data_IF_333941448802
#
_entry.id   IF_333941448802
#
_cell.length_a   1.000
_cell.length_b   1.000
_cell.length_c   1.000
_cell.angle_alpha   90.00
_cell.angle_beta   90.00
_cell.angle_gamma   90.00
#
_symmetry.space_group_name_H-M   'P 1'
#
loop_
_entity.id
_entity.type
_entity.pdbx_description
1 polymer ?
#
# COMPACT_ATOMS: atom_id res chain seq x y z
N UNK A 1 -10.42 -14.24 16.56
CA UNK A 1 -9.62 -13.95 14.70
C UNK A 1 -8.62 -12.87 14.94
N UNK A 2 -8.33 -12.80 14.74
CA UNK A 2 -6.93 -12.04 14.90
C UNK A 2 -6.72 -11.13 14.13
N UNK A 3 -6.24 -9.43 14.58
CA UNK A 3 -6.39 -8.70 12.96
C UNK A 3 -5.17 -7.79 13.54
N UNK A 4 -4.66 -7.02 12.03
CA UNK A 4 -3.44 -6.11 12.54
C UNK A 4 -3.86 -5.03 11.93
N UNK A 5 -3.16 -4.12 12.50
CA UNK A 5 -3.55 -2.22 11.97
C UNK A 5 -2.00 -1.57 10.91
N UNK A 6 -3.04 -1.59 9.75
CA UNK A 6 -1.73 -1.23 8.95
C UNK A 6 -2.31 -0.31 8.30
N UNK A 7 -1.33 1.12 7.53
CA UNK A 7 -1.63 2.09 6.70
C UNK A 7 -0.85 1.49 5.52
N UNK A 8 -1.44 2.36 4.38
CA UNK A 8 -0.67 2.42 3.25
C UNK A 8 -0.67 3.25 2.44
N UNK A 9 0.02 4.02 0.86
CA UNK A 9 0.15 4.95 0.80
C UNK A 9 -0.23 4.70 -0.92
N UNK A 10 -0.71 5.71 -1.47
CA UNK A 10 -1.42 5.39 -2.61
C UNK A 10 -0.54 6.57 -3.70
N UNK A 11 0.28 6.10 -4.66
CA UNK A 11 0.91 6.86 -5.25
C UNK A 11 0.41 6.57 -6.73
N UNK A 12 0.07 7.43 -7.20
CA UNK A 12 -0.57 7.65 -8.81
C UNK A 12 0.26 7.97 -9.94
N UNK A 13 0.62 7.68 -10.69
CA UNK A 13 0.86 8.64 -11.44
C UNK A 13 0.60 7.68 -13.36
N UNK A 14 0.12 8.98 -14.07
CA UNK A 14 -0.25 8.20 -15.46
C UNK A 14 -1.40 7.18 -15.31
N UNK A 15 -2.11 7.23 -14.74
CA UNK A 15 -3.38 7.21 -14.15
C UNK A 15 -3.60 4.87 -13.53
N UNK A 16 -2.08 5.19 -12.95
CA UNK A 16 -1.60 3.65 -12.53
C UNK A 16 -1.06 4.02 -11.26
N UNK A 17 -1.44 2.85 -10.31
CA UNK A 17 -1.07 2.95 -8.77
C UNK A 17 -0.16 1.99 -8.38
N UNK A 18 0.73 3.14 -7.75
CA UNK A 18 2.18 2.15 -7.21
C UNK A 18 2.64 1.21 -6.37
N UNK A 19 2.63 0.04 -6.50
CA UNK A 19 3.04 -0.95 -5.96
C UNK A 19 4.46 -1.51 -6.10
N UNK A 20 4.49 -1.98 -4.43
CA UNK A 20 5.86 -2.77 -3.54
C UNK A 20 5.95 -4.16 -4.04
N UNK A 21 7.10 -4.59 -4.38
CA UNK A 21 6.92 -6.17 -4.71
C UNK A 21 7.94 -6.56 -3.19
N UNK A 22 7.37 -7.00 -1.94
CA UNK A 22 8.22 -8.04 -1.33
C UNK A 22 8.85 -8.75 -1.53
N UNK A 23 10.72 -8.69 -1.26
CA UNK A 23 11.12 -9.99 -1.46
C UNK A 23 10.62 -11.01 -0.67
N UNK A 24 10.18 -11.01 0.22
CA UNK A 24 9.72 -12.12 1.64
C UNK A 24 8.38 -12.68 0.86
N UNK A 25 7.55 -11.63 0.24
CA UNK A 25 6.39 -12.23 -0.02
C UNK A 25 6.11 -13.07 -1.19
N UNK A 26 6.80 -12.23 -2.07
CA UNK A 26 6.61 -12.62 -2.99
C UNK A 26 5.39 -11.92 -4.30
N UNK A 27 5.35 -10.59 -3.56
CA UNK A 27 3.95 -10.64 -4.13
C UNK A 27 3.82 -8.82 -4.08
N UNK A 28 3.10 -8.10 -4.90
CA UNK A 28 3.13 -6.78 -4.92
C UNK A 28 1.98 -6.37 -4.26
N UNK A 29 2.39 -5.28 -3.14
CA UNK A 29 1.36 -4.72 -2.17
C UNK A 29 1.44 -3.25 -2.48
N UNK A 30 0.68 -2.57 -1.50
CA UNK A 30 0.96 -0.95 -0.75
C UNK A 30 2.08 -0.75 -0.40
N UNK A 31 2.86 0.08 -0.90
CA UNK A 31 3.68 0.63 0.06
C UNK A 31 3.11 1.06 1.20
N UNK A 32 3.78 0.45 2.72
CA UNK A 32 3.49 0.83 3.89
C UNK A 32 3.62 -0.19 4.56
N UNK A 33 3.14 -0.41 5.85
CA UNK A 33 2.80 -1.42 7.06
C UNK A 33 2.92 -1.27 8.52
N UNK A 34 2.75 -2.07 9.05
CA UNK A 34 2.18 -2.31 10.35
C UNK A 34 2.27 -1.55 11.38
N UNK A 35 1.18 -1.02 12.16
CA UNK A 35 1.38 0.41 12.25
C UNK A 35 1.38 -0.03 14.18
N UNK A 36 2.69 0.50 14.83
CA UNK A 36 3.36 -0.03 16.18
C UNK A 36 2.30 0.50 17.13
N UNK A 37 1.63 -0.13 18.02
CA UNK A 37 1.09 0.81 19.68
C UNK A 37 1.21 2.06 19.86
N UNK A 38 2.32 2.89 19.40
CA UNK A 38 2.38 4.33 20.58
C UNK A 38 2.28 5.13 19.02
N UNK A 39 1.68 4.15 17.97
CA UNK A 39 1.73 5.29 16.59
C UNK A 39 0.41 5.57 15.91
N UNK A 40 0.02 6.93 15.88
CA UNK A 40 -1.17 6.98 15.00
C UNK A 40 -0.87 6.12 13.54
N UNK A 41 -1.78 6.08 12.95
CA UNK A 41 -1.97 5.44 11.22
C UNK A 41 -1.18 6.27 10.49
N UNK A 42 -0.79 8.05 10.55
CA UNK A 42 -0.22 8.34 9.66
C UNK A 42 1.40 8.68 10.35
N UNK A 43 1.71 8.22 11.63
CA UNK A 43 2.99 8.37 11.75
C UNK A 43 3.59 6.88 11.42
N UNK A 44 2.59 5.66 11.60
CA UNK A 44 3.47 4.49 10.87
C UNK A 44 3.34 4.44 9.68
N UNK A 45 2.39 5.27 8.92
CA UNK A 45 2.76 5.58 7.41
C UNK A 45 4.12 6.18 6.94
N UNK A 46 4.52 6.97 7.56
CA UNK A 46 5.48 8.28 7.73
C UNK A 46 6.97 7.22 7.44
N UNK A 47 6.98 5.95 8.77
CA UNK A 47 8.12 5.62 9.17
C UNK A 47 8.16 4.87 8.12
N UNK A 48 7.06 4.01 7.87
CA UNK A 48 7.52 2.70 6.84
C UNK A 48 7.74 3.28 5.66
N UNK A 49 6.95 4.52 5.08
CA UNK A 49 7.37 5.03 3.13
C UNK A 49 8.78 5.25 3.51
N UNK A 50 9.75 6.10 4.70
CA UNK A 50 10.78 6.08 4.97
C UNK A 50 11.13 5.01 4.68
N UNK A 51 11.18 3.43 5.17
CA UNK A 51 11.96 2.63 5.10
C UNK A 51 11.84 2.41 3.78
N UNK A 52 10.49 1.99 3.52
CA UNK A 52 10.46 1.14 1.98
C UNK A 52 11.20 1.99 0.70
N UNK A 53 10.43 3.30 0.62
CA UNK A 53 11.16 4.00 -0.67
C UNK A 53 11.62 5.31 -0.46
N UNK A 54 12.24 5.29 0.71
CA UNK A 54 13.28 6.38 1.01
C UNK A 54 12.78 7.90 0.58
N UNK A 55 11.57 7.87 1.17
CA UNK A 55 10.86 8.89 0.97
C UNK A 55 10.86 9.55 2.30
N UNK A 56 11.04 11.02 2.71
CA UNK A 56 10.25 11.76 3.75
C UNK A 56 8.75 12.38 3.22
N UNK A 57 7.83 12.14 4.04
CA UNK A 57 7.13 12.46 3.95
C UNK A 57 6.51 13.35 5.01
N UNK A 58 5.44 14.15 4.79
CA UNK A 58 5.01 15.14 5.69
C UNK A 58 3.66 15.24 5.54
N UNK A 59 2.56 15.17 7.12
CA UNK A 59 1.83 14.70 7.44
C UNK A 59 0.72 15.63 6.60
N UNK A 60 1.02 16.96 5.98
CA UNK A 60 0.03 17.60 4.89
C UNK A 60 -0.34 17.79 3.60
N UNK A 61 0.75 16.55 3.50
CA UNK A 61 0.77 16.00 2.05
C UNK A 61 0.19 14.82 1.82
N UNK A 62 -0.41 14.09 2.29
CA UNK A 62 -1.47 12.89 2.34
C UNK A 62 -2.73 13.27 2.84
N UNK A 63 -3.72 12.77 1.83
CA UNK A 63 -5.37 12.67 2.72
C UNK A 63 -5.59 11.07 2.44
N UNK A 64 -6.48 11.23 3.54
CA UNK A 64 -7.14 10.19 3.48
C UNK A 64 -8.46 9.76 2.83
N UNK A 65 -7.71 8.11 2.07
CA UNK A 65 -8.64 8.01 1.23
C UNK A 65 -9.71 6.95 1.92
N UNK A 66 -9.32 5.85 2.09
CA UNK A 66 -10.29 5.02 2.38
C UNK A 66 -9.68 3.82 3.49
N UNK A 67 -10.41 3.11 4.14
CA UNK A 67 -10.34 2.06 4.83
C UNK A 67 -10.22 0.70 4.15
N UNK A 68 -9.55 -0.17 4.13
CA UNK A 68 -10.04 -1.50 3.32
C UNK A 68 -9.54 -2.61 4.56
N UNK A 69 -10.87 -3.52 5.18
CA UNK A 69 -10.61 -4.91 5.82
C UNK A 69 -10.34 -6.02 4.70
N UNK A 70 -9.37 -6.83 4.72
CA UNK A 70 -9.08 -8.07 4.06
C UNK A 70 -8.05 -9.09 4.58
N UNK A 71 -8.58 -10.29 4.31
CA UNK A 71 -7.30 -11.31 4.49
C UNK A 71 -6.00 -10.52 4.33
N UNK A 72 -5.11 -11.00 5.45
CA UNK A 72 -3.18 -10.71 5.40
C UNK A 72 -2.93 -11.62 4.66
N UNK A 73 -2.41 -11.27 3.35
CA UNK A 73 -1.45 -12.00 2.56
C UNK A 73 -0.06 -12.47 3.31
N UNK A 74 0.14 -13.24 3.62
CA UNK A 74 1.56 -14.04 3.64
C UNK A 74 0.86 -14.13 5.25
N UNK A 75 0.18 -13.78 5.82
CA UNK A 75 0.47 -14.32 7.04
C UNK A 75 -0.79 -15.79 7.27
N UNK A 76 -0.69 -16.05 8.70
CA UNK A 76 -1.62 -17.15 8.80
C UNK A 76 -3.23 -17.29 8.58
N UNK A 77 -3.61 -18.36 8.52
CA UNK A 77 -5.05 -18.27 7.88
C UNK A 77 -5.84 -17.78 9.34
N UNK A 78 -6.61 -16.70 8.98
CA UNK A 78 -7.68 -16.38 10.00
C UNK A 78 -7.22 -15.13 10.51
N UNK A 79 -5.70 -14.18 10.02
CA UNK A 79 -5.46 -13.06 10.00
C UNK A 79 -6.03 -11.84 9.23
N UNK A 80 -6.74 -10.99 9.99
CA UNK A 80 -7.71 -10.31 9.32
C UNK A 80 -6.98 -8.33 9.30
N UNK A 81 -6.76 -8.01 7.89
CA UNK A 81 -5.61 -7.03 7.81
C UNK A 81 -6.63 -6.17 8.03
N UNK A 82 -6.58 -4.43 8.82
CA UNK A 82 -7.40 -3.17 8.92
C UNK A 82 -6.48 -2.07 8.29
N UNK A 83 -6.74 -1.80 7.33
CA UNK A 83 -5.44 -0.75 6.51
C UNK A 83 -6.53 0.57 6.44
N UNK A 84 -5.78 1.62 6.65
CA UNK A 84 -5.99 3.14 6.31
C UNK A 84 -4.97 3.33 5.07
N UNK A 85 -5.76 3.81 4.01
CA UNK A 85 -5.03 4.27 2.93
C UNK A 85 -5.23 5.59 2.55
N UNK A 86 -4.12 6.47 2.55
CA UNK A 86 -3.57 7.44 2.54
C UNK A 86 -3.10 8.27 0.31
N UNK A 87 -3.65 8.95 0.36
CA UNK A 87 -3.43 9.49 -0.61
C UNK A 87 -2.24 10.32 -1.05
N UNK A 88 -1.49 10.20 -1.58
CA UNK A 88 -0.16 11.47 -1.78
C UNK A 88 -0.67 12.24 -2.47
N UNK A 89 -0.28 13.74 -2.39
CA UNK A 89 -0.62 15.01 -2.99
C UNK A 89 0.29 15.60 -3.44
N UNK A 90 1.54 14.75 -3.86
CA UNK A 90 2.62 15.19 -4.84
C UNK A 90 3.21 14.53 -5.75
N UNK A 91 4.28 14.62 -6.94
CA UNK A 91 4.57 13.65 -7.41
C UNK A 91 6.23 13.49 -6.73
N UNK A 92 6.78 12.43 -6.91
CA UNK A 92 7.64 11.89 -6.03
C UNK A 92 8.59 10.84 -6.73
N UNK A 93 9.73 10.78 -6.50
CA UNK A 93 10.53 9.99 -7.34
C UNK A 93 10.99 8.54 -6.07
N UNK A 94 10.15 7.48 -6.11
CA UNK A 94 10.46 6.68 -5.19
C UNK A 94 11.82 5.74 -5.22
N UNK A 95 12.26 5.20 -3.99
CA UNK A 95 13.17 4.60 -4.73
C UNK A 95 13.22 3.13 -3.77
N UNK A 96 13.28 2.01 -3.98
CA UNK A 96 13.01 0.70 -3.28
C UNK A 96 14.67 0.61 -2.42
N UNK A 97 14.06 -0.22 -1.09
CA UNK A 97 14.73 -0.23 -0.39
C UNK A 97 14.34 -1.20 0.88
N UNK A 98 14.87 -1.55 2.02
CA UNK A 98 14.50 -2.55 2.92
C UNK A 98 14.13 -3.70 2.23
N UNK A 99 13.09 -4.01 2.51
CA UNK A 99 12.95 -5.62 1.83
C UNK A 99 12.19 -5.49 0.15
N UNK A 100 12.06 -4.42 -0.02
CA UNK A 100 11.40 -4.22 -1.43
C UNK A 100 11.88 -4.40 -2.96
N UNK A 101 12.10 -5.04 -3.39
CA UNK A 101 12.73 -5.47 -4.86
C UNK A 101 12.52 -4.83 -5.95
N UNK A 102 11.39 -4.56 -5.86
CA UNK A 102 11.11 -3.69 -7.33
C UNK A 102 9.97 -2.72 -6.69
N UNK A 103 9.81 -1.32 -7.53
CA UNK A 103 8.71 -0.80 -7.14
C UNK A 103 7.80 -0.86 -8.84
N UNK A 104 6.60 -0.83 -9.17
CA UNK A 104 5.98 -0.80 -10.69
C UNK A 104 4.41 0.09 -10.42
N UNK A 105 3.93 0.52 -11.38
CA UNK A 105 2.83 1.20 -11.52
C UNK A 105 1.91 -0.01 -12.18
N UNK A 106 0.81 0.02 -11.45
CA UNK A 106 0.18 -1.26 -11.63
C UNK A 106 -1.64 -0.40 -12.64
N UNK A 107 -2.10 -0.43 -13.45
CA UNK A 107 -3.91 -0.71 -13.51
C UNK A 107 -4.32 -1.78 -12.23
N UNK A 108 -5.43 -2.14 -12.42
CA UNK A 108 -6.48 -3.17 -11.99
C UNK A 108 -6.15 -4.65 -13.25
N UNK A 109 -6.31 -4.31 -14.22
CA UNK A 109 -6.54 -5.66 -15.14
C UNK A 109 -5.01 -5.96 -15.21
N UNK A 110 -3.33 -5.58 -14.69
CA UNK A 110 -2.67 -5.50 -14.61
C UNK A 110 -2.08 -6.40 -13.76
N UNK A 111 -2.70 -5.89 -12.55
CA UNK A 111 -1.85 -6.45 -10.78
C UNK A 111 -3.10 -7.93 -11.01
N UNK A 112 -4.16 -8.11 -12.13
CA UNK A 112 -4.45 -9.19 -11.66
C UNK A 112 -4.09 -10.17 -12.58
N UNK A 113 -2.93 -10.19 -13.46
CA UNK A 113 -2.20 -10.85 -14.11
C UNK A 113 -1.43 -11.55 -13.18
N UNK A 114 -1.23 -11.06 -11.90
CA UNK A 114 0.53 -11.25 -11.49
C UNK A 114 -0.35 -13.16 -11.03
N UNK A 115 0.80 -13.41 -10.93
CA UNK A 115 0.83 -15.02 -10.16
C UNK A 115 0.43 -14.89 -8.95
N UNK A 116 0.85 -13.54 -8.09
CA UNK A 116 0.16 -13.52 -7.08
C UNK A 116 -0.16 -12.24 -6.53
N UNK A 117 -1.38 -11.70 -6.07
CA UNK A 117 -2.10 -11.13 -5.58
C UNK A 117 -2.42 -11.31 -4.59
N UNK A 118 -2.07 -9.44 -3.81
CA UNK A 118 -3.01 -9.18 -2.47
C UNK A 118 -4.33 -9.18 -2.74
N UNK A 119 -4.68 -9.41 -1.58
CA UNK A 119 -6.54 -9.18 -1.60
C UNK A 119 -6.69 -7.83 -1.51
N UNK A 120 -5.96 -7.01 -0.28
CA UNK A 120 -6.32 -5.23 0.15
C UNK A 120 -5.57 -4.65 -1.01
N UNK A 121 -4.71 -5.24 -2.05
CA UNK A 121 -4.64 -4.77 -3.08
C UNK A 121 -5.54 -4.55 -4.23
N UNK A 122 -5.97 -5.24 -4.40
CA UNK A 122 -6.58 -5.63 -5.33
C UNK A 122 -8.11 -4.88 -4.78
N UNK A 123 -8.15 -4.83 -4.01
CA UNK A 123 -9.18 -3.83 -3.09
C UNK A 123 -9.53 -2.29 -3.48
N UNK A 124 -8.08 -2.17 -3.13
CA UNK A 124 -7.91 -0.59 -3.33
C UNK A 124 -7.95 -0.21 -5.13
N UNK A 125 -7.35 -1.09 -5.82
CA UNK A 125 -7.37 -0.97 -6.87
C UNK A 125 -8.39 -0.79 -7.30
N UNK A 126 -9.64 -1.48 -7.28
CA UNK A 126 -11.39 -1.73 -7.37
C UNK A 126 -11.79 -0.36 -7.06
N UNK A 127 -11.67 0.14 -5.93
CA UNK A 127 -11.72 1.43 -5.69
C UNK A 127 -11.32 2.32 -6.11
N UNK A 128 -9.99 2.71 -6.55
CA UNK A 128 -10.04 4.07 -7.21
C UNK A 128 -10.00 3.74 -8.51
N UNK A 129 -10.28 2.70 -9.39
CA UNK A 129 -10.97 2.49 -10.50
C UNK A 129 -12.50 3.08 -10.40
N UNK A 130 -13.13 2.91 -9.54
CA UNK A 130 -14.36 3.07 -9.35
C UNK A 130 -14.95 4.77 -9.33
N UNK A 131 -13.78 5.13 -8.59
CA UNK A 131 -13.56 7.05 -8.25
C UNK A 131 -13.12 7.58 -9.76
N UNK A 132 -12.22 6.50 -10.54
CA UNK A 132 -12.31 7.08 -11.62
C UNK A 132 -10.21 7.98 -11.68
N UNK A 133 -10.09 7.07 -10.48
CA UNK A 133 -8.87 8.00 -10.10
C UNK A 133 -8.05 7.00 -11.25
N UNK A 134 -7.88 5.72 -11.10
CA UNK A 134 -7.01 5.31 -12.66
C UNK A 134 -8.19 4.35 -13.01
N UNK A 135 -7.16 3.97 -14.52
CA UNK A 135 -7.73 3.27 -15.60
C UNK A 135 -8.46 1.90 -14.95
#
# INVERSE_FOLDING_TARGET
>A
MKSISCSGLLIIKDRKLLLAYSKNKQCFYLPGGKIDESETPLQGLCREIKEELNLSLHENEVSYFTHITAPAYGENNGVIMEQDCFLLNRSVEPVASAEIGELRYFSLEXYLQQSNTAPGAVMVLERLKEDNLID
#
